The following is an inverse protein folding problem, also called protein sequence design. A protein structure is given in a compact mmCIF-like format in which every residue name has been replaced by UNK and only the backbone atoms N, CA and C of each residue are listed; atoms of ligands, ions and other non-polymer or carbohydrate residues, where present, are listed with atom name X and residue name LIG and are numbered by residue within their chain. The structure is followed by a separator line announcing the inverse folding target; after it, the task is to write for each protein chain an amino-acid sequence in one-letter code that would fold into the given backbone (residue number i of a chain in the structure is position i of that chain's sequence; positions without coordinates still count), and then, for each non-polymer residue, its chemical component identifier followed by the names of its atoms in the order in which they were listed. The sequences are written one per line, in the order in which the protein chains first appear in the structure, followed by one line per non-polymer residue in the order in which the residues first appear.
data_IF_133636039570
#
_entry.id   IF_133636039570
#
_cell.length_a   1.000
_cell.length_b   1.000
_cell.length_c   1.000
_cell.angle_alpha   90.00
_cell.angle_beta   90.00
_cell.angle_gamma   90.00
#
_symmetry.space_group_name_H-M   'P 1'
#
loop_
_entity.id
_entity.type
_entity.pdbx_description
1 polymer ?
#
# COMPACT_ATOMS: atom_id res chain seq x y z
N UNK A 1 -68.39 21.20 -3.98
CA UNK A 1 -67.77 19.86 -3.61
C UNK A 1 -66.43 19.29 -3.84
N UNK A 2 -65.50 19.55 -3.05
CA UNK A 2 -64.05 19.35 -3.02
C UNK A 2 -63.71 18.29 -3.62
N UNK A 3 -62.80 17.89 -4.59
CA UNK A 3 -62.40 16.72 -5.15
C UNK A 3 -60.80 16.27 -4.11
N UNK A 4 -60.67 15.63 -3.60
CA UNK A 4 -59.39 15.15 -2.55
C UNK A 4 -58.28 14.98 -3.72
N UNK A 5 -57.09 16.23 -3.68
CA UNK A 5 -55.88 15.53 -3.97
C UNK A 5 -55.44 14.39 -3.22
N UNK A 6 -54.93 13.32 -4.15
CA UNK A 6 -53.99 11.82 -3.24
C UNK A 6 -52.87 12.30 -3.86
N UNK A 7 -52.36 12.64 -2.51
CA UNK A 7 -50.93 12.61 -2.33
C UNK A 7 -50.45 11.54 -2.62
N UNK A 8 -50.02 10.98 -3.39
CA UNK A 8 -49.43 9.55 -4.40
C UNK A 8 -48.00 9.85 -3.53
N UNK A 9 -47.99 9.53 -2.24
CA UNK A 9 -46.10 8.69 -1.64
C UNK A 9 -45.35 7.99 -2.75
N UNK A 10 -44.99 8.77 -3.43
CA UNK A 10 -44.44 7.78 -4.78
C UNK A 10 -42.66 7.06 -4.13
N UNK A 11 -42.80 6.73 -2.93
CA UNK A 11 -42.08 6.23 -1.84
C UNK A 11 -41.16 4.60 -1.98
N UNK A 12 -41.57 3.85 -3.45
CA UNK A 12 -41.61 2.55 -3.34
C UNK A 12 -41.72 2.27 -4.49
N UNK A 13 -40.74 3.27 -5.72
CA UNK A 13 -40.49 2.62 -6.61
C UNK A 13 -38.66 2.38 -7.37
N UNK A 14 -37.71 1.85 -6.98
CA UNK A 14 -36.84 1.23 -7.48
C UNK A 14 -36.12 0.33 -6.73
N UNK A 15 -37.14 -0.96 -6.32
CA UNK A 15 -35.97 -2.03 -6.13
C UNK A 15 -36.93 -3.37 -6.83
N UNK A 16 -37.17 -3.32 -7.96
CA UNK A 16 -37.86 -4.16 -9.10
C UNK A 16 -37.61 -4.63 -10.30
N UNK A 17 -36.43 -3.85 -10.98
CA UNK A 17 -36.16 -4.29 -12.18
C UNK A 17 -34.59 -4.73 -11.94
N UNK A 18 -34.48 -6.23 -11.54
CA UNK A 18 -33.17 -7.10 -11.90
C UNK A 18 -32.99 -7.05 -13.26
N UNK A 19 -32.32 -5.95 -13.60
CA UNK A 19 -31.88 -5.89 -14.95
C UNK A 19 -30.45 -6.18 -15.11
N UNK A 20 -29.77 -7.62 -15.39
CA UNK A 20 -28.36 -8.02 -15.32
C UNK A 20 -27.61 -6.86 -15.77
N UNK A 21 -26.65 -6.64 -15.18
CA UNK A 21 -25.41 -5.68 -14.94
C UNK A 21 -25.05 -5.85 -16.24
N UNK A 22 -24.57 -6.74 -17.19
CA UNK A 22 -24.25 -6.68 -17.98
C UNK A 22 -24.90 -6.56 -18.93
N UNK A 23 -25.80 -6.35 -19.18
CA UNK A 23 -27.08 -5.47 -20.40
C UNK A 23 -26.73 -4.35 -20.04
N UNK A 24 -26.89 -3.88 -19.34
CA UNK A 24 -26.82 -2.09 -18.71
C UNK A 24 -25.41 -2.12 -19.37
N UNK A 25 -24.38 -2.72 -18.39
CA UNK A 25 -22.98 -1.45 -18.79
C UNK A 25 -22.77 -2.15 -20.49
N UNK A 26 -23.18 -2.92 -21.03
CA UNK A 26 -22.64 -3.46 -22.84
C UNK A 26 -23.07 -2.54 -23.45
N UNK A 27 -24.81 -2.40 -23.20
CA UNK A 27 -25.52 -0.98 -23.82
C UNK A 27 -25.09 0.30 -23.90
N UNK A 28 -24.37 0.46 -22.30
CA UNK A 28 -24.06 1.78 -22.69
C UNK A 28 -22.80 1.92 -23.47
N UNK A 29 -23.17 3.65 -23.82
CA UNK A 29 -21.44 3.86 -25.18
C UNK A 29 -21.06 4.50 -24.63
N UNK A 30 -21.60 5.53 -23.15
CA UNK A 30 -21.22 6.70 -22.54
C UNK A 30 -19.45 5.87 -22.25
N UNK A 31 -18.74 7.37 -21.62
CA UNK A 31 -17.82 7.25 -20.65
C UNK A 31 -17.92 7.15 -19.53
N UNK A 32 -19.14 8.06 -18.91
CA UNK A 32 -19.52 7.90 -17.76
C UNK A 32 -20.48 7.24 -17.57
N UNK A 33 -20.48 6.32 -16.22
CA UNK A 33 -21.87 5.38 -15.92
C UNK A 33 -22.77 6.49 -15.41
N UNK A 34 -24.25 5.35 -15.81
CA UNK A 34 -25.34 5.81 -15.21
C UNK A 34 -25.14 6.35 -13.60
N UNK A 35 -25.67 7.21 -12.67
CA UNK A 35 -25.97 7.70 -11.50
C UNK A 35 -26.27 5.96 -10.22
N UNK A 36 -26.98 5.62 -11.30
CA UNK A 36 -28.03 3.89 -10.42
C UNK A 36 -27.03 2.77 -10.32
N UNK A 37 -25.82 3.19 -11.25
CA UNK A 37 -24.42 2.17 -11.32
C UNK A 37 -23.36 2.58 -10.56
N UNK A 38 -23.26 3.87 -10.30
CA UNK A 38 -22.73 4.31 -9.34
C UNK A 38 -23.16 3.70 -7.99
N UNK A 39 -24.72 4.31 -7.92
CA UNK A 39 -24.72 3.67 -6.49
C UNK A 39 -24.40 2.14 -5.82
N UNK A 40 -24.57 1.16 -7.19
CA UNK A 40 -23.82 -0.01 -6.80
C UNK A 40 -22.52 -0.19 -7.10
N UNK A 41 -21.94 0.81 -6.63
CA UNK A 41 -20.36 0.71 -7.11
C UNK A 41 -19.63 -0.61 -7.03
N UNK A 42 -20.12 -1.84 -5.58
CA UNK A 42 -19.19 -2.81 -5.50
C UNK A 42 -19.40 -3.75 -7.01
N UNK A 43 -20.59 -3.72 -7.08
CA UNK A 43 -20.76 -4.90 -8.18
C UNK A 43 -20.72 -4.52 -9.55
N UNK A 44 -20.62 -3.18 -9.76
CA UNK A 44 -20.07 -2.19 -10.96
C UNK A 44 -18.86 -2.35 -11.20
N UNK A 45 -17.98 -2.67 -10.44
CA UNK A 45 -16.16 -2.48 -10.44
C UNK A 45 -16.16 -4.12 -10.02
N UNK A 46 -16.53 -4.77 -9.83
CA UNK A 46 -16.39 -6.26 -9.74
C UNK A 46 -16.69 -6.71 -11.17
N UNK A 47 -18.08 -6.26 -12.14
CA UNK A 47 -18.46 -6.69 -12.95
C UNK A 47 -17.34 -5.88 -14.05
N UNK A 48 -17.06 -4.63 -14.45
CA UNK A 48 -15.96 -3.79 -14.57
C UNK A 48 -14.20 -4.71 -14.65
N UNK A 49 -13.85 -5.25 -13.27
CA UNK A 49 -12.97 -6.14 -13.06
C UNK A 49 -12.58 -7.60 -14.02
N UNK A 50 -14.22 -8.04 -14.30
CA UNK A 50 -14.04 -9.16 -15.18
C UNK A 50 -14.13 -9.48 -16.36
N UNK A 51 -15.10 -7.95 -16.85
CA UNK A 51 -14.73 -7.64 -18.20
C UNK A 51 -13.47 -7.38 -18.74
N UNK A 52 -12.53 -6.40 -18.27
CA UNK A 52 -11.35 -6.17 -18.44
C UNK A 52 -9.82 -7.61 -18.10
N UNK A 53 -10.76 -8.35 -17.45
CA UNK A 53 -9.59 -9.89 -17.74
C UNK A 53 -10.17 -10.46 -18.80
N UNK A 54 -11.06 -10.29 -19.05
CA UNK A 54 -11.52 -10.77 -20.82
C UNK A 54 -11.24 -10.30 -21.47
N UNK A 55 -11.03 -9.10 -21.45
CA UNK A 55 -10.81 -7.99 -22.81
C UNK A 55 -10.30 -6.88 -22.50
N UNK A 56 -8.58 -7.07 -22.21
CA UNK A 56 -7.85 -6.49 -21.27
C UNK A 56 -7.62 -4.49 -22.79
N UNK A 57 -7.08 -5.22 -23.44
CA UNK A 57 -7.19 -3.92 -24.56
C UNK A 57 -8.52 -3.45 -24.68
N UNK A 58 -9.96 -3.29 -23.80
CA UNK A 58 -10.97 -2.23 -24.03
C UNK A 58 -10.54 -1.26 -23.18
N UNK A 59 -10.02 -0.18 -23.94
CA UNK A 59 -9.60 1.43 -23.38
C UNK A 59 -10.76 1.76 -22.25
N UNK A 60 -12.02 1.62 -23.00
CA UNK A 60 -13.73 2.46 -22.72
C UNK A 60 -13.84 1.57 -21.37
N UNK A 61 -13.59 0.38 -20.90
CA UNK A 61 -13.53 -0.01 -19.67
C UNK A 61 -12.56 0.36 -18.68
N UNK A 62 -11.60 0.12 -18.59
CA UNK A 62 -10.53 0.98 -18.22
C UNK A 62 -11.00 2.82 -17.84
N UNK A 63 -11.47 3.32 -18.97
CA UNK A 63 -11.23 4.81 -18.58
C UNK A 63 -12.99 5.01 -17.79
N UNK A 64 -14.19 3.42 -17.84
CA UNK A 64 -14.85 3.71 -16.84
C UNK A 64 -14.55 3.39 -15.48
N UNK A 65 -13.66 2.60 -15.17
CA UNK A 65 -13.41 2.09 -14.06
C UNK A 65 -12.56 3.12 -13.37
N UNK A 66 -11.61 4.07 -14.20
CA UNK A 66 -10.85 5.31 -13.57
C UNK A 66 -12.48 6.14 -13.34
N UNK A 67 -13.20 6.31 -13.77
CA UNK A 67 -14.53 7.59 -13.83
C UNK A 67 -15.05 6.96 -12.18
N UNK A 68 -15.70 5.66 -12.14
CA UNK A 68 -16.06 5.22 -11.11
C UNK A 68 -15.07 5.60 -9.84
N UNK A 69 -13.69 4.99 -10.08
CA UNK A 69 -12.94 5.13 -8.74
C UNK A 69 -12.78 6.72 -8.32
N UNK A 70 -12.99 7.53 -9.35
CA UNK A 70 -12.47 8.70 -8.99
C UNK A 70 -13.84 9.40 -8.24
N UNK A 71 -14.99 9.20 -8.78
CA UNK A 71 -16.14 9.28 -8.10
C UNK A 71 -16.78 8.80 -6.96
N UNK A 72 -16.26 7.71 -6.40
CA UNK A 72 -15.98 6.77 -4.65
C UNK A 72 -14.79 7.47 -4.15
N UNK A 73 -13.97 8.00 -4.71
CA UNK A 73 -13.03 8.66 -4.12
C UNK A 73 -11.84 7.45 -3.49
N UNK A 74 -11.88 6.04 -3.82
CA UNK A 74 -10.90 4.68 -3.65
C UNK A 74 -9.76 5.21 -4.24
N UNK A 75 -9.07 5.74 -3.78
CA UNK A 75 -7.56 5.99 -3.65
C UNK A 75 -6.02 4.74 -4.08
N UNK A 76 -6.64 4.03 -3.17
CA UNK A 76 -5.61 2.82 -3.57
C UNK A 76 -5.92 1.79 -5.07
N UNK A 77 -7.69 1.87 -5.64
CA UNK A 77 -7.61 1.20 -6.55
C UNK A 77 -7.49 1.91 -8.02
N UNK A 78 -7.43 3.45 -7.96
CA UNK A 78 -7.60 4.61 -8.65
C UNK A 78 -6.15 4.04 -9.10
N UNK A 79 -4.84 4.16 -8.54
CA UNK A 79 -3.53 4.12 -9.15
C UNK A 79 -3.34 2.96 -9.96
N UNK A 80 -3.88 2.02 -9.14
CA UNK A 80 -3.98 0.45 -9.92
C UNK A 80 -4.45 0.09 -11.11
N UNK A 81 -5.69 1.31 -11.42
CA UNK A 81 -6.33 1.18 -12.46
C UNK A 81 -5.62 1.76 -13.56
N UNK A 82 -4.86 3.17 -13.14
CA UNK A 82 -4.02 3.95 -13.94
C UNK A 82 -2.80 3.01 -14.44
N UNK A 83 -2.82 2.37 -13.92
CA UNK A 83 -1.14 1.58 -14.38
C UNK A 83 -1.88 0.54 -15.36
N UNK A 84 -3.20 -0.10 -15.11
CA UNK A 84 -3.86 -1.34 -15.90
C UNK A 84 -3.77 -0.47 -17.39
N UNK A 85 -4.26 0.56 -17.06
CA UNK A 85 -4.51 2.01 -18.21
C UNK A 85 -2.98 1.91 -19.14
N UNK A 86 -2.28 2.35 -18.44
CA UNK A 86 -0.48 2.29 -18.98
C UNK A 86 -0.20 1.12 -19.43
N UNK A 87 -0.36 0.66 -18.91
CA UNK A 87 -0.19 -1.16 -19.77
C UNK A 87 -0.48 -1.32 -21.02
N UNK A 88 -2.07 -1.13 -21.15
CA UNK A 88 -2.87 -1.77 -22.31
C UNK A 88 -2.44 -0.43 -23.08
N UNK A 89 -2.46 0.52 -23.12
CA UNK A 89 -2.06 1.52 -24.17
C UNK A 89 -0.90 2.03 -24.61
N UNK A 90 0.12 1.02 -23.59
CA UNK A 90 2.02 1.21 -24.00
C UNK A 90 2.52 2.40 -24.75
N UNK A 91 2.74 2.74 -25.54
CA UNK A 91 3.52 3.80 -25.36
C UNK A 91 2.31 4.77 -26.57
N UNK A 92 1.03 4.27 -27.21
CA UNK A 92 0.02 5.14 -27.75
C UNK A 92 -0.44 5.87 -26.49
N UNK A 93 -1.78 6.46 -26.80
CA UNK A 93 -3.06 7.53 -25.55
C UNK A 93 -2.50 8.14 -24.85
N UNK A 94 -0.99 8.74 -25.10
CA UNK A 94 -0.56 10.21 -24.57
C UNK A 94 -1.57 11.77 -24.01
N UNK A 95 -2.47 11.43 -24.67
CA UNK A 95 -3.42 12.28 -24.58
C UNK A 95 -4.19 12.26 -23.34
N UNK A 96 -5.19 10.75 -23.71
CA UNK A 96 -5.96 10.19 -22.62
C UNK A 96 -5.09 9.99 -21.13
N UNK A 97 -3.75 9.45 -20.90
CA UNK A 97 -3.22 9.43 -19.96
C UNK A 97 -3.28 10.49 -19.30
N UNK A 98 -2.73 11.77 -19.79
CA UNK A 98 -2.73 12.97 -19.50
C UNK A 98 -3.55 13.52 -18.59
N UNK A 99 -4.94 13.20 -19.58
CA UNK A 99 -5.98 13.95 -19.23
C UNK A 99 -6.78 12.83 -17.94
N UNK A 100 -6.54 12.02 -17.85
CA UNK A 100 -6.82 11.11 -16.42
C UNK A 100 -6.18 11.22 -15.76
N UNK A 101 -4.72 11.39 -15.68
CA UNK A 101 -3.54 11.67 -14.40
C UNK A 101 -3.50 12.53 -13.93
N UNK A 102 -4.51 13.72 -14.63
CA UNK A 102 -4.45 14.92 -14.12
C UNK A 102 -5.90 15.16 -13.63
N UNK A 103 -7.14 14.50 -13.93
CA UNK A 103 -8.20 14.06 -13.20
C UNK A 103 -8.11 13.59 -11.93
N UNK A 104 -7.05 12.49 -11.66
CA UNK A 104 -6.69 12.13 -10.25
C UNK A 104 -5.99 12.64 -9.44
N UNK A 105 -5.20 13.73 -9.98
CA UNK A 105 -3.95 14.35 -8.75
C UNK A 105 -4.67 14.38 -7.93
N UNK A 106 -5.57 15.24 -6.92
CA UNK A 106 -6.31 15.21 -6.27
C UNK A 106 -6.57 14.01 -5.07
N UNK A 107 -6.48 12.95 -5.64
CA UNK A 107 -6.64 11.67 -5.16
C UNK A 107 -5.13 10.66 -4.56
N UNK A 108 -4.12 10.97 -5.59
CA UNK A 108 -2.75 10.29 -5.75
C UNK A 108 -2.08 11.17 -4.77
N UNK A 109 -1.09 9.95 -4.10
CA UNK A 109 0.15 10.99 -3.39
C UNK A 109 0.97 11.12 -4.08
N UNK A 110 1.82 12.38 -3.78
CA UNK A 110 3.16 12.74 -4.98
C UNK A 110 4.05 12.09 -5.66
N UNK A 111 4.19 10.59 -4.53
CA UNK A 111 5.13 9.40 -5.60
C UNK A 111 3.90 8.75 -6.36
N UNK A 112 3.27 8.51 -6.51
CA UNK A 112 2.62 8.02 -6.90
C UNK A 112 2.09 8.79 -8.86
N UNK A 113 1.81 9.63 -8.29
CA UNK A 113 1.26 10.85 -9.79
C UNK A 113 2.94 10.97 -10.07
N UNK A 114 3.79 11.23 -9.37
CA UNK A 114 5.56 11.63 -10.05
C UNK A 114 5.52 10.37 -10.79
N UNK A 115 5.02 9.43 -10.32
CA UNK A 115 5.94 7.86 -10.94
C UNK A 115 5.28 7.39 -12.34
N UNK A 116 3.91 7.54 -12.50
CA UNK A 116 2.54 7.85 -13.45
C UNK A 116 3.03 9.27 -14.39
N UNK A 117 3.56 9.98 -13.66
CA UNK A 117 4.21 11.20 -14.84
C UNK A 117 5.56 10.87 -15.74
N UNK A 118 6.28 10.35 -14.64
CA UNK A 118 7.30 9.75 -15.27
C UNK A 118 7.50 8.86 -16.62
N UNK A 119 6.29 7.70 -16.44
CA UNK A 119 6.56 6.92 -17.46
C UNK A 119 5.21 7.03 -18.22
N UNK A 120 4.66 8.30 -18.70
CA UNK A 120 3.74 8.30 -19.57
C UNK A 120 4.27 7.73 -21.46
N UNK A 121 5.59 7.83 -21.52
CA UNK A 121 6.15 7.51 -22.64
C UNK A 121 5.96 5.78 -23.00
N UNK A 122 5.27 5.08 -22.50
CA UNK A 122 5.17 3.63 -22.15
C UNK A 122 6.14 2.75 -22.23
N UNK A 123 6.95 3.35 -20.81
CA UNK A 123 7.80 2.18 -19.79
C UNK A 123 6.91 1.19 -19.49
N UNK A 124 5.98 1.35 -19.10
CA UNK A 124 5.04 0.49 -17.93
C UNK A 124 4.42 -0.83 -18.66
N UNK A 125 4.94 -1.99 -18.22
CA UNK A 125 4.60 -3.00 -19.14
C UNK A 125 3.84 -4.14 -17.81
N UNK A 126 3.60 -4.95 -18.45
CA UNK A 126 3.18 -6.28 -17.25
C UNK A 126 4.11 -6.80 -16.43
N UNK A 127 5.39 -6.55 -16.96
CA UNK A 127 6.45 -6.96 -16.44
C UNK A 127 7.12 -6.02 -15.60
N UNK A 128 6.71 -4.80 -15.42
CA UNK A 128 7.64 -3.77 -14.72
C UNK A 128 7.18 -3.94 -12.98
N UNK A 129 8.73 -4.04 -12.34
CA UNK A 129 8.78 -4.26 -11.04
C UNK A 129 7.72 -2.57 -10.04
N UNK A 130 6.74 -2.90 -9.94
CA UNK A 130 6.16 -1.57 -9.37
C UNK A 130 6.68 -1.30 -7.94
N UNK A 131 6.92 -0.14 -7.63
CA UNK A 131 7.12 0.03 -5.87
C UNK A 131 5.70 -0.34 -5.30
N UNK A 132 6.31 -0.76 -4.19
CA UNK A 132 5.06 -0.89 -3.37
C UNK A 132 4.13 0.03 -2.67
N UNK A 133 5.09 1.43 -3.15
CA UNK A 133 3.72 2.61 -2.52
C UNK A 133 3.15 2.59 -3.51
N UNK A 134 2.68 2.35 -5.06
CA UNK A 134 1.69 2.25 -5.76
C UNK A 134 1.02 1.13 -5.81
N UNK A 135 0.58 -0.55 -5.11
CA UNK A 135 0.56 -0.71 -5.31
C UNK A 135 -0.81 -1.15 -3.78
N UNK A 136 -0.40 -0.40 -2.68
CA UNK A 136 -0.98 -0.69 -1.61
C UNK A 136 -1.64 -1.53 -1.32
N UNK A 137 -2.76 -1.46 -0.98
CA UNK A 137 -3.62 -2.57 -0.83
C UNK A 137 -5.03 -2.93 -2.27
N UNK A 138 -4.32 -2.44 -3.43
CA UNK A 138 -5.08 -2.34 -4.99
C UNK A 138 -4.49 -3.04 -5.55
N UNK A 139 -4.45 -4.46 -6.40
CA UNK A 139 -3.70 -4.73 -7.60
C UNK A 139 -4.05 -4.30 -8.25
N UNK A 140 -3.16 -4.13 -9.20
CA UNK A 140 -3.18 -4.27 -10.52
C UNK A 140 -3.64 -5.23 -11.12
N UNK A 141 -4.46 -5.55 -12.14
CA UNK A 141 -5.30 -6.81 -12.70
C UNK A 141 -4.45 -7.27 -14.09
N UNK A 142 -3.76 -6.31 -14.33
CA UNK A 142 -2.82 -6.66 -15.46
C UNK A 142 -1.10 -6.39 -15.29
N UNK A 143 -1.24 -6.07 -14.54
CA UNK A 143 0.48 -6.54 -13.91
C UNK A 143 0.55 -7.75 -13.31
N UNK A 144 2.18 -8.95 -13.60
CA UNK A 144 1.87 -9.98 -12.98
C UNK A 144 2.38 -9.78 -11.80
N UNK A 145 2.07 -8.90 -10.76
CA UNK A 145 2.23 -9.04 -9.73
C UNK A 145 4.14 -8.80 -9.30
N UNK A 146 4.51 -8.47 -9.90
CA UNK A 146 6.11 -8.08 -9.39
C UNK A 146 6.28 -6.75 -8.68
N UNK A 147 6.29 -6.89 -7.36
CA UNK A 147 6.49 -5.67 -6.73
C UNK A 147 8.36 -5.68 -5.86
N UNK A 148 8.51 -4.93 -6.26
CA UNK A 148 9.87 -4.68 -5.61
C UNK A 148 10.55 -3.26 -5.69
N UNK A 149 11.59 -3.04 -4.67
CA UNK A 149 12.24 -1.78 -5.31
C UNK A 149 13.48 -2.38 -6.53
N UNK A 150 13.38 -1.18 -7.30
CA UNK A 150 14.38 -1.25 -8.22
C UNK A 150 16.12 0.11 -8.00
N UNK A 151 15.95 -0.25 -6.78
CA UNK A 151 16.82 0.51 -5.88
C UNK A 151 18.08 -0.37 -6.05
N UNK A 152 19.01 -0.02 -6.81
CA UNK A 152 20.23 -0.64 -6.87
C UNK A 152 20.86 -0.22 -5.28
N UNK A 153 21.51 -1.42 -5.04
CA UNK A 153 22.41 -1.40 -3.33
C UNK A 153 23.41 -0.54 -4.43
N UNK A 154 23.88 0.59 -3.80
CA UNK A 154 24.65 1.46 -3.85
C UNK A 154 25.70 0.35 -2.88
N UNK A 155 26.86 -0.12 -3.16
CA UNK A 155 27.92 -0.05 -2.98
C UNK A 155 28.45 0.80 -1.96
N UNK A 156 28.48 1.28 -0.55
CA UNK A 156 28.92 2.62 -0.16
C UNK A 156 30.27 1.95 -0.01
N UNK A 157 31.09 2.33 -1.04
CA UNK A 157 32.80 1.84 -0.20
C UNK A 157 32.72 3.22 1.20
N UNK A 158 33.39 3.10 2.16
CA UNK A 158 33.17 3.87 3.17
C UNK A 158 34.16 4.78 3.49
N UNK A 159 33.53 5.95 3.11
CA UNK A 159 34.26 7.11 3.17
C UNK A 159 33.16 8.29 3.94
N UNK A 160 32.83 8.03 5.08
CA UNK A 160 32.80 9.31 6.13
C UNK A 160 32.16 10.67 5.95
N UNK A 161 30.68 10.59 6.02
CA UNK A 161 29.97 12.04 6.76
C UNK A 161 28.81 11.68 6.65
N UNK A 162 27.54 12.08 7.39
CA UNK A 162 26.67 11.36 7.38
C UNK A 162 25.31 11.86 6.33
N UNK A 163 24.31 10.85 6.34
CA UNK A 163 23.33 11.39 5.94
C UNK A 163 22.50 10.30 6.61
N UNK A 164 21.77 10.59 7.86
CA UNK A 164 20.92 10.16 8.52
C UNK A 164 20.23 8.80 8.07
N UNK A 165 21.25 7.67 8.07
CA UNK A 165 20.48 6.19 8.37
C UNK A 165 20.50 6.09 9.76
N UNK A 166 19.02 6.43 10.02
CA UNK A 166 18.71 5.98 11.82
C UNK A 166 19.70 4.54 11.80
N UNK A 167 21.15 4.22 12.43
CA UNK A 167 21.63 3.01 12.35
C UNK A 167 20.71 2.73 13.85
N UNK A 168 20.13 1.72 13.86
CA UNK A 168 19.17 1.34 15.03
C UNK A 168 20.48 0.87 16.37
N UNK A 169 20.45 1.72 17.33
CA UNK A 169 21.41 1.52 18.64
C UNK A 169 21.41 0.13 18.63
N UNK A 170 22.75 -0.89 19.33
CA UNK A 170 22.86 -2.24 19.40
C UNK A 170 21.37 -2.71 20.76
N UNK A 171 21.06 -1.54 21.36
CA UNK A 171 20.14 -1.76 22.48
C UNK A 171 18.88 -1.74 21.11
N UNK A 172 18.54 -1.23 20.15
CA UNK A 172 17.21 -1.19 19.25
C UNK A 172 17.53 -2.11 18.44
N UNK A 173 18.64 -2.95 17.84
CA UNK A 173 18.92 -4.14 17.30
C UNK A 173 18.20 -5.85 18.21
N UNK A 174 19.12 -5.19 19.14
CA UNK A 174 18.57 -6.53 20.85
C UNK A 174 17.28 -6.71 20.52
N UNK A 175 16.59 -5.43 20.96
CA UNK A 175 15.16 -5.45 21.40
C UNK A 175 14.19 -5.89 19.93
N UNK A 176 14.44 -5.71 18.69
CA UNK A 176 13.80 -6.90 17.89
C UNK A 176 14.39 -8.08 17.46
N UNK A 177 15.44 -8.46 17.77
CA UNK A 177 15.75 -10.15 17.83
C UNK A 177 14.88 -10.52 18.91
N UNK A 178 14.94 -9.79 19.89
CA UNK A 178 13.78 -10.53 20.60
C UNK A 178 12.19 -10.65 20.74
N UNK A 179 11.81 -9.68 19.89
CA UNK A 179 10.73 -9.54 19.10
C UNK A 179 10.62 -11.00 18.21
N UNK A 180 11.62 -11.21 17.49
CA UNK A 180 11.42 -11.99 16.67
C UNK A 180 12.27 -13.83 17.33
N UNK A 181 12.09 -13.54 18.66
CA UNK A 181 12.17 -15.03 19.47
C UNK A 181 13.88 -15.32 19.13
N UNK A 182 14.76 -14.43 18.54
CA UNK A 182 16.48 -14.85 18.55
C UNK A 182 17.16 -14.15 19.32
N UNK A 183 16.79 -15.49 20.46
CA UNK A 183 17.30 -14.84 22.07
C UNK A 183 18.76 -14.92 22.25
N UNK A 184 19.50 -15.65 21.09
CA UNK A 184 20.92 -16.28 21.63
C UNK A 184 21.87 -14.77 20.69
N UNK A 185 21.33 -14.21 19.65
CA UNK A 185 21.57 -12.62 19.01
C UNK A 185 21.22 -11.70 19.49
N UNK A 186 20.21 -11.73 20.38
CA UNK A 186 19.80 -10.58 21.63
C UNK A 186 20.52 -10.38 22.62
N UNK A 187 21.12 -11.72 23.11
CA UNK A 187 21.63 -11.59 24.05
C UNK A 187 23.50 -11.16 23.81
N UNK A 188 23.96 -11.51 22.88
CA UNK A 188 25.49 -11.23 22.01
C UNK A 188 25.36 -9.65 21.87
N UNK A 189 24.11 -8.97 21.56
CA UNK A 189 23.84 -7.81 20.79
C UNK A 189 23.91 -7.11 22.34
N UNK A 190 23.06 -7.46 23.06
CA UNK A 190 23.10 -6.46 24.64
C UNK A 190 24.09 -6.27 25.33
N UNK A 191 25.10 -7.24 25.32
CA UNK A 191 26.43 -7.70 25.89
C UNK A 191 27.40 -6.65 25.25
N UNK A 192 26.98 -6.85 24.22
CA UNK A 192 28.11 -5.60 23.14
C UNK A 192 27.47 -4.35 23.69
N UNK A 193 26.18 -3.84 23.97
CA UNK A 193 26.04 -2.61 23.90
C UNK A 193 26.16 -2.27 25.77
N UNK A 194 26.36 -3.60 26.61
CA UNK A 194 26.70 -3.05 27.42
C UNK A 194 27.97 -3.34 27.67
N UNK A 195 28.82 -3.51 27.37
CA UNK A 195 30.08 -3.40 27.01
C UNK A 195 30.74 -1.61 26.55
N UNK A 196 30.19 -1.08 25.71
CA UNK A 196 29.80 0.20 25.07
C UNK A 196 29.57 0.92 26.12
N UNK A 197 28.44 1.31 26.87
CA UNK A 197 28.23 1.34 27.67
C UNK A 197 27.52 1.07 28.91
N UNK A 198 28.24 0.39 30.23
CA UNK A 198 28.02 -0.33 31.28
C UNK A 198 26.68 0.54 32.07
N UNK A 199 26.85 1.89 32.52
CA UNK A 199 26.19 2.87 32.68
C UNK A 199 24.57 2.68 32.38
N UNK A 200 24.43 2.36 31.08
CA UNK A 200 22.85 1.98 30.97
C UNK A 200 22.04 1.16 31.16
N UNK A 201 21.09 1.80 32.32
CA UNK A 201 19.83 0.82 32.71
C UNK A 201 19.28 0.34 32.17
N UNK A 202 19.07 0.73 31.04
CA UNK A 202 18.04 0.10 30.18
C UNK A 202 18.29 -1.41 29.45
N UNK A 203 19.69 -1.54 28.82
CA UNK A 203 20.27 -2.32 28.68
C UNK A 203 21.14 -3.69 29.55
N UNK A 204 21.12 -2.85 31.04
CA UNK A 204 21.17 -3.99 32.24
C UNK A 204 19.81 -4.74 32.48
N UNK A 205 18.62 -3.92 32.26
CA UNK A 205 17.43 -4.30 32.56
C UNK A 205 17.43 -5.53 31.38
N UNK A 206 16.95 -5.24 30.53
CA UNK A 206 16.96 -6.08 29.28
C UNK A 206 17.74 -7.09 29.32
N UNK A 207 18.88 -7.52 29.54
CA UNK A 207 20.19 -8.68 29.78
C UNK A 207 19.46 -9.29 31.15
N UNK A 208 19.15 -8.81 32.05
CA UNK A 208 18.17 -9.66 33.13
C UNK A 208 17.17 -10.26 32.88
N UNK A 209 16.68 -9.59 32.07
CA UNK A 209 15.21 -10.30 31.55
C UNK A 209 16.03 -11.39 30.32
N UNK A 210 16.77 -11.47 29.63
CA UNK A 210 17.58 -12.39 28.74
C UNK A 210 18.07 -13.49 29.09
N UNK A 211 18.67 -13.19 30.23
CA UNK A 211 19.49 -14.15 31.27
C UNK A 211 18.06 -15.01 32.60
N UNK A 212 17.47 -14.18 32.36
CA UNK A 212 16.00 -15.46 33.21
C UNK A 212 15.20 -16.31 32.13
N UNK A 213 14.83 -15.83 30.98
CA UNK A 213 14.20 -16.36 29.90
C UNK A 213 15.37 -17.99 29.69
N UNK A 214 16.84 -17.52 29.32
CA UNK A 214 17.87 -18.55 28.99
C UNK A 214 18.19 -19.27 30.33
N UNK A 215 17.71 -18.88 31.60
CA UNK A 215 18.26 -19.93 32.52
C UNK A 215 19.36 -19.73 33.17
N UNK A 216 20.19 -18.56 32.83
CA UNK A 216 21.76 -18.53 33.00
C UNK A 216 21.64 -17.42 34.38
N UNK A 217 21.59 -18.61 35.22
CA UNK A 217 21.79 -17.81 36.82
C UNK A 217 23.07 -16.99 37.15
N UNK A 218 23.83 -17.61 36.41
CA UNK A 218 25.09 -17.26 37.47
C UNK A 218 25.60 -15.93 36.95
N UNK A 219 25.08 -15.83 35.46
CA UNK A 219 25.67 -14.26 34.95
C UNK A 219 24.78 -13.61 35.11
N UNK A 220 23.81 -13.54 36.15
CA UNK A 220 22.29 -12.67 36.03
C UNK A 220 22.52 -12.22 37.49
N UNK A 221 23.32 -13.67 38.71
CA UNK A 221 24.16 -12.65 39.70
C UNK A 221 25.47 -11.88 39.69
N UNK A 222 26.04 -12.30 38.36
CA UNK A 222 27.59 -11.86 38.36
C UNK A 222 26.98 -10.49 37.90
N UNK A 223 25.62 -10.04 36.86
CA UNK A 223 25.60 -8.99 37.01
C UNK A 223 24.95 -7.66 38.03
N UNK A 224 23.71 -9.00 38.43
CA UNK A 224 23.00 -7.84 39.89
C UNK A 224 24.53 -7.48 40.65
N UNK A 225 25.71 -7.76 40.68
CA UNK A 225 26.66 -7.55 41.76
C UNK A 225 27.11 -6.42 40.99
N UNK A 226 27.38 -6.29 39.83
CA UNK A 226 27.91 -5.25 38.96
C UNK A 226 27.38 -4.15 39.40
N UNK A 227 26.01 -4.02 39.14
CA UNK A 227 25.05 -2.92 39.12
C UNK A 227 25.12 -2.63 40.74
N UNK A 228 25.51 -2.99 41.70
CA UNK A 228 25.06 -2.62 43.32
C UNK A 228 26.53 -1.96 44.02
N UNK A 229 27.67 -2.23 42.78
CA UNK A 229 29.44 -1.89 43.40
C UNK A 229 29.19 -0.17 42.89
N UNK A 230 27.88 0.40 42.02
CA UNK A 230 28.06 1.87 41.85
C UNK A 230 27.64 2.92 42.67
N UNK A 231 27.51 2.82 44.15
CA UNK A 231 27.87 3.67 45.49
C UNK A 231 28.65 4.00 45.77
N UNK A 232 29.79 5.11 45.39
CA UNK A 232 30.44 5.87 46.41
C UNK A 232 30.23 7.32 46.02
#
# INVERSE_FOLDING_TARGET
MDIPIVKVKNEQANSALSVDLHFDLASESRLRLLPWLEARHERTLQYLNQALIKNPKNLRWHTQKIFLLLETKAVQQLSAALIDLFIVTGAAGKKLKQQLLQLSEPLLTAEQFQFLQSNQAGQITAQTILPSLLVGEGYSLLNKGLIGSSQLLERFETQSSPSTTVMLTLHEQALSCMEYGQLEEALALLQQAHAENPQDDKVSVDLLAIYVNLGMKAEQEALLQELQVDIE
#
